data_IF_849960501901
#
_entry.id   IF_849960501901
#
_cell.length_a   1.000
_cell.length_b   1.000
_cell.length_c   1.000
_cell.angle_alpha   90.00
_cell.angle_beta   90.00
_cell.angle_gamma   90.00
#
_symmetry.space_group_name_H-M   'P 1'
#
loop_
_entity.id
_entity.type
_entity.pdbx_description
1 polymer ?
#
# COMPACT_ATOMS: atom_id res chain seq x y z
N UNK A 1 -0.52 63.57 74.14
CA UNK A 1 0.45 63.87 73.11
C UNK A 1 0.54 62.65 72.31
N UNK A 2 0.73 62.57 70.98
CA UNK A 2 -0.22 63.12 69.95
C UNK A 2 -0.91 62.34 69.08
N UNK A 3 -1.85 63.15 68.21
CA UNK A 3 -2.55 62.74 67.26
C UNK A 3 -1.94 61.95 66.38
N UNK A 4 -2.56 61.07 65.57
CA UNK A 4 -2.24 61.11 64.08
C UNK A 4 -3.37 60.38 63.16
N UNK A 5 -3.44 60.53 62.06
CA UNK A 5 -5.05 60.86 61.42
C UNK A 5 -5.29 60.28 60.22
N UNK A 6 -6.52 60.97 59.51
CA UNK A 6 -7.05 60.72 57.98
C UNK A 6 -6.79 59.63 57.22
N UNK A 7 -7.46 58.76 56.64
CA UNK A 7 -7.61 58.44 55.13
C UNK A 7 -7.23 58.89 54.22
N UNK A 8 -6.73 57.76 53.01
CA UNK A 8 -6.24 57.73 51.72
C UNK A 8 -7.33 56.85 51.02
N UNK A 9 -7.44 57.58 50.11
CA UNK A 9 -8.38 55.98 49.22
C UNK A 9 -7.35 56.79 48.03
N UNK A 10 -7.01 55.07 47.48
CA UNK A 10 -6.35 54.89 46.26
C UNK A 10 -7.12 53.86 45.75
N UNK A 11 -7.89 54.87 44.56
CA UNK A 11 -8.04 53.94 42.80
C UNK A 11 -7.10 52.66 42.41
N UNK A 12 -7.06 52.06 42.00
CA UNK A 12 -6.63 51.34 41.08
C UNK A 12 -7.27 51.49 39.66
N UNK A 13 -6.55 52.21 38.86
CA UNK A 13 -7.07 52.50 37.02
C UNK A 13 -6.71 50.99 36.18
N UNK A 14 -7.38 50.75 35.88
CA UNK A 14 -7.44 49.41 35.14
C UNK A 14 -6.81 50.06 33.36
N UNK A 15 -5.42 49.63 32.94
CA UNK A 15 -4.91 50.18 31.99
C UNK A 15 -4.87 48.64 31.24
N UNK A 16 -6.35 48.58 29.92
CA UNK A 16 -6.45 47.37 29.44
C UNK A 16 -5.31 47.89 27.60
N UNK A 17 -4.30 46.91 28.02
CA UNK A 17 -3.64 46.97 26.79
C UNK A 17 -4.38 46.12 25.93
N UNK A 18 -4.18 46.61 24.69
CA UNK A 18 -4.30 46.54 23.17
C UNK A 18 -4.29 44.60 22.88
N UNK A 19 -4.90 43.99 22.11
CA UNK A 19 -5.08 42.74 21.93
C UNK A 19 -4.37 42.54 20.25
N UNK A 20 -2.82 41.43 20.76
CA UNK A 20 -2.39 41.24 19.56
C UNK A 20 -2.81 40.67 18.69
N UNK A 21 -3.61 40.55 17.24
CA UNK A 21 -3.93 40.08 16.53
C UNK A 21 -2.86 38.37 15.88
N UNK A 22 -4.05 37.43 15.82
CA UNK A 22 -3.49 36.36 15.69
C UNK A 22 -2.58 35.98 14.32
N UNK A 23 -1.33 35.49 14.70
CA UNK A 23 -0.36 35.39 13.71
C UNK A 23 -1.29 34.18 12.91
N UNK A 24 -1.25 34.38 11.33
CA UNK A 24 -1.32 33.27 10.12
C UNK A 24 -0.33 32.04 10.74
N UNK A 25 -0.87 30.94 10.36
CA UNK A 25 -0.42 29.49 10.41
C UNK A 25 0.34 29.61 9.21
N UNK A 26 2.28 29.28 9.47
CA UNK A 26 3.06 29.14 7.86
C UNK A 26 2.48 28.11 7.10
N UNK A 27 2.03 28.75 5.70
CA UNK A 27 1.98 27.71 4.71
C UNK A 27 3.18 26.74 4.59
N UNK A 28 2.49 25.66 4.15
CA UNK A 28 3.69 24.59 4.10
C UNK A 28 3.92 24.50 2.83
N UNK A 29 5.44 24.51 3.13
CA UNK A 29 6.01 24.61 1.63
C UNK A 29 5.74 23.30 0.94
N UNK A 30 5.93 23.26 -0.49
CA UNK A 30 5.94 21.58 -0.91
C UNK A 30 7.20 21.40 -0.22
N UNK A 31 7.34 20.09 0.33
CA UNK A 31 7.84 19.38 0.16
C UNK A 31 8.85 18.30 -0.85
N UNK A 32 10.18 18.85 -1.81
CA UNK A 32 10.52 18.05 -2.51
C UNK A 32 10.78 16.66 -1.96
N UNK A 33 10.22 15.60 -2.58
CA UNK A 33 10.63 13.97 -2.38
C UNK A 33 12.26 13.92 -2.94
N UNK A 34 12.58 13.52 -1.96
CA UNK A 34 14.10 13.05 -2.32
C UNK A 34 14.13 12.16 -1.45
N UNK A 35 13.64 10.73 -2.02
CA UNK A 35 13.96 9.63 -1.89
C UNK A 35 15.20 9.22 -2.99
N UNK A 36 16.39 8.63 -2.31
CA UNK A 36 17.42 7.92 -2.83
C UNK A 36 17.04 6.50 -3.35
N UNK A 37 16.58 6.54 -4.07
CA UNK A 37 16.92 5.04 -5.28
C UNK A 37 18.21 4.57 -5.53
N UNK A 38 19.27 4.08 -4.69
CA UNK A 38 20.11 3.60 -4.99
C UNK A 38 20.08 1.45 -5.41
N UNK A 39 19.39 1.72 -6.34
CA UNK A 39 19.56 0.34 -7.09
C UNK A 39 18.65 0.97 -8.67
N UNK A 40 19.54 0.24 -9.56
CA UNK A 40 18.98 0.60 -11.07
C UNK A 40 18.20 -0.88 -11.34
N UNK A 41 17.06 -0.58 -11.13
CA UNK A 41 16.02 -2.54 -11.10
C UNK A 41 15.73 -3.07 -12.52
N UNK A 42 16.40 -2.71 -13.56
CA UNK A 42 15.88 -3.00 -14.56
C UNK A 42 17.00 -2.75 -15.77
N UNK A 43 17.50 -3.84 -16.29
CA UNK A 43 18.15 -4.00 -17.45
C UNK A 43 17.30 -4.12 -18.45
N UNK A 44 17.96 -3.22 -19.16
CA UNK A 44 17.30 -3.36 -21.17
C UNK A 44 18.39 -3.96 -21.65
N UNK A 45 18.08 -5.34 -21.82
CA UNK A 45 19.18 -5.72 -22.65
C UNK A 45 18.65 -5.35 -24.23
N UNK A 46 19.82 -5.31 -24.97
CA UNK A 46 19.87 -4.11 -26.23
C UNK A 46 20.37 -5.76 -27.03
N UNK A 47 19.80 -6.09 -27.71
CA UNK A 47 19.96 -7.35 -28.13
C UNK A 47 21.00 -6.28 -29.91
N UNK A 48 21.83 -6.38 -29.70
CA UNK A 48 22.76 -5.69 -30.91
C UNK A 48 23.85 -6.56 -31.83
N UNK A 49 23.24 -7.04 -33.11
CA UNK A 49 24.14 -7.91 -34.26
C UNK A 49 23.72 -9.38 -34.35
N UNK A 50 23.15 -9.72 -35.46
CA UNK A 50 23.14 -11.24 -35.38
C UNK A 50 24.56 -11.95 -35.74
N UNK A 51 25.10 -12.37 -34.76
CA UNK A 51 26.07 -13.17 -35.40
C UNK A 51 25.69 -14.17 -34.75
N UNK A 52 25.96 -15.75 -34.73
CA UNK A 52 25.37 -17.11 -34.47
C UNK A 52 26.35 -17.62 -33.55
N UNK A 53 25.64 -16.95 -32.27
CA UNK A 53 25.94 -17.81 -31.32
C UNK A 53 24.71 -18.68 -30.93
N UNK A 54 24.88 -19.86 -30.78
CA UNK A 54 23.64 -20.63 -30.36
C UNK A 54 23.93 -20.44 -28.80
N UNK A 55 23.61 -18.99 -28.33
CA UNK A 55 22.97 -18.86 -27.14
C UNK A 55 21.66 -19.71 -27.30
N UNK A 56 21.25 -20.94 -26.24
CA UNK A 56 20.00 -21.21 -25.90
C UNK A 56 19.23 -20.14 -25.94
N UNK A 57 18.06 -19.94 -26.77
CA UNK A 57 16.95 -18.65 -26.65
C UNK A 57 16.03 -19.91 -25.66
N UNK A 58 16.26 -19.66 -24.69
CA UNK A 58 15.44 -19.80 -23.48
C UNK A 58 14.14 -19.53 -23.45
N UNK A 59 13.85 -20.58 -24.24
CA UNK A 59 12.05 -20.59 -24.09
C UNK A 59 11.14 -19.87 -23.22
N UNK A 60 11.04 -18.50 -23.38
CA UNK A 60 10.13 -17.70 -22.35
C UNK A 60 8.76 -18.20 -22.32
N UNK A 61 8.22 -18.79 -21.06
CA UNK A 61 7.05 -19.33 -20.87
C UNK A 61 5.78 -18.38 -20.71
N UNK A 62 5.09 -18.11 -21.62
CA UNK A 62 4.32 -17.13 -21.45
C UNK A 62 3.30 -17.08 -20.63
N UNK A 63 2.71 -16.30 -19.67
CA UNK A 63 2.10 -16.55 -18.81
C UNK A 63 0.19 -16.65 -19.45
N UNK A 64 -0.48 -17.36 -18.83
CA UNK A 64 -2.13 -17.52 -19.49
C UNK A 64 -2.61 -16.11 -19.47
N UNK A 65 -2.85 -15.69 -18.58
CA UNK A 65 -3.08 -14.17 -18.24
C UNK A 65 -2.98 -13.57 -19.41
N UNK A 66 -1.44 -13.57 -19.61
CA UNK A 66 -0.76 -12.51 -20.23
C UNK A 66 -0.03 -12.80 -21.65
N UNK A 67 -0.63 -14.11 -22.31
CA UNK A 67 -0.25 -14.53 -23.91
C UNK A 67 -0.60 -13.48 -25.22
N UNK A 68 -1.59 -12.31 -25.11
CA UNK A 68 -2.51 -11.95 -25.43
C UNK A 68 -1.43 -10.79 -26.37
N UNK A 69 -2.23 -10.11 -27.39
CA UNK A 69 -1.88 -8.98 -27.91
C UNK A 69 -1.16 -8.23 -26.79
N UNK A 70 0.51 -7.77 -27.22
CA UNK A 70 0.94 -6.54 -26.09
C UNK A 70 2.27 -6.24 -26.75
N UNK A 71 2.61 -5.47 -26.88
CA UNK A 71 4.06 -4.23 -27.57
C UNK A 71 5.41 -4.86 -26.82
N UNK A 72 5.16 -4.79 -25.60
CA UNK A 72 6.13 -5.06 -24.43
C UNK A 72 5.94 -6.62 -24.21
N UNK A 73 7.07 -6.90 -24.00
CA UNK A 73 7.21 -8.72 -23.39
C UNK A 73 8.17 -8.49 -21.95
N UNK A 74 7.51 -8.05 -20.96
CA UNK A 74 8.45 -8.54 -19.27
C UNK A 74 8.94 -10.11 -19.50
N UNK A 75 10.31 -10.20 -19.19
CA UNK A 75 10.87 -11.40 -18.97
C UNK A 75 11.24 -11.08 -17.33
N UNK A 76 10.42 -12.36 -16.54
CA UNK A 76 10.92 -12.51 -15.16
C UNK A 76 12.06 -13.88 -15.08
N UNK A 77 12.80 -13.95 -14.35
CA UNK A 77 13.90 -14.99 -14.01
C UNK A 77 13.40 -15.80 -12.47
N UNK A 78 13.29 -16.75 -12.84
CA UNK A 78 12.95 -18.03 -11.84
C UNK A 78 13.61 -19.17 -11.82
N UNK A 79 14.00 -19.48 -10.77
CA UNK A 79 14.47 -20.64 -10.78
C UNK A 79 14.40 -22.04 -11.34
N UNK A 80 13.16 -21.73 -11.85
CA UNK A 80 12.48 -23.12 -12.45
C UNK A 80 12.55 -23.03 -14.41
N UNK A 81 12.86 -21.30 -14.48
CA UNK A 81 12.58 -21.21 -15.86
C UNK A 81 12.19 -19.41 -15.72
N UNK A 82 12.31 -19.22 -17.47
CA UNK A 82 11.04 -18.04 -17.83
C UNK A 82 10.28 -17.42 -17.35
N UNK A 83 9.46 -16.66 -17.39
CA UNK A 83 8.34 -16.24 -17.14
C UNK A 83 7.82 -15.28 -18.28
N UNK A 84 6.97 -15.24 -19.28
CA UNK A 84 6.91 -14.01 -19.89
C UNK A 84 5.42 -13.62 -19.80
N UNK A 85 5.51 -11.78 -19.51
CA UNK A 85 3.95 -11.33 -19.97
C UNK A 85 4.24 -10.29 -20.91
N UNK A 86 3.14 -10.59 -21.93
CA UNK A 86 2.29 -9.86 -23.02
C UNK A 86 2.00 -8.69 -22.73
N UNK A 87 2.07 -7.36 -22.51
CA UNK A 87 1.59 -6.20 -22.16
C UNK A 87 1.88 -4.81 -23.17
N UNK A 88 0.69 -4.22 -23.02
CA UNK A 88 0.75 -2.52 -23.65
C UNK A 88 1.62 -1.51 -23.07
N UNK A 89 2.80 -1.28 -23.96
CA UNK A 89 3.31 0.07 -23.53
C UNK A 89 2.20 1.16 -23.06
N UNK A 90 1.57 1.38 -23.50
CA UNK A 90 0.51 2.66 -22.76
C UNK A 90 -0.19 2.06 -21.31
N UNK A 91 -0.33 0.94 -21.21
CA UNK A 91 -0.69 0.34 -19.72
C UNK A 91 0.58 0.96 -18.99
N UNK A 92 1.44 0.33 -19.36
CA UNK A 92 2.99 0.42 -18.37
C UNK A 92 3.01 2.24 -17.90
N UNK A 93 3.41 2.92 -19.58
CA UNK A 93 3.61 4.37 -19.63
C UNK A 93 2.45 4.46 -18.30
N UNK A 94 1.24 4.34 -18.38
CA UNK A 94 0.30 5.27 -17.38
C UNK A 94 0.41 4.65 -15.79
N UNK A 95 1.04 3.33 -15.78
CA UNK A 95 1.28 2.74 -14.51
C UNK A 95 2.27 3.68 -13.90
N UNK A 96 3.63 4.16 -14.88
CA UNK A 96 5.12 4.29 -13.90
C UNK A 96 5.55 5.49 -14.96
N UNK A 97 6.36 6.51 -14.35
CA UNK A 97 6.93 7.54 -15.30
C UNK A 97 8.56 6.73 -15.63
N UNK A 98 8.69 5.60 -14.60
CA UNK A 98 10.28 4.81 -14.79
C UNK A 98 9.44 3.79 -16.36
N UNK A 99 8.35 3.53 -16.47
CA UNK A 99 8.33 2.96 -17.68
C UNK A 99 7.98 3.84 -19.15
N UNK A 100 7.39 4.83 -18.74
CA UNK A 100 7.26 5.93 -19.91
C UNK A 100 9.12 6.26 -20.56
N UNK A 101 10.24 6.32 -19.37
CA UNK A 101 11.28 6.49 -19.43
C UNK A 101 12.07 5.58 -20.54
N UNK A 102 12.02 4.30 -20.01
CA UNK A 102 12.59 3.03 -20.32
C UNK A 102 11.82 3.03 -22.06
N UNK A 103 10.68 2.73 -22.53
CA UNK A 103 10.33 2.25 -23.40
C UNK A 103 10.10 3.92 -24.45
N UNK A 104 9.89 5.06 -23.74
CA UNK A 104 11.03 6.27 -25.02
C UNK A 104 12.35 6.09 -25.10
N UNK A 105 13.40 5.68 -24.17
CA UNK A 105 15.09 6.06 -24.61
C UNK A 105 14.97 4.55 -25.48
N UNK A 106 14.16 3.19 -25.62
CA UNK A 106 14.32 2.52 -26.54
C UNK A 106 13.98 2.73 -28.01
N UNK A 107 12.63 3.74 -28.20
CA UNK A 107 11.85 3.92 -29.36
C UNK A 107 12.99 4.55 -30.37
N UNK A 108 14.14 5.38 -29.83
CA UNK A 108 15.06 5.86 -30.39
C UNK A 108 16.34 5.07 -31.17
N UNK A 109 16.67 3.79 -30.42
CA UNK A 109 17.35 2.90 -30.69
C UNK A 109 17.13 1.74 -32.05
N UNK A 110 15.83 1.50 -32.04
CA UNK A 110 15.29 0.67 -33.06
C UNK A 110 14.17 0.89 -33.58
N UNK A 111 14.27 1.62 -34.54
CA UNK A 111 13.72 1.85 -35.93
C UNK A 111 13.24 0.55 -36.95
N UNK A 112 12.35 0.05 -36.03
CA UNK A 112 12.18 -1.51 -37.17
C UNK A 112 11.58 -2.39 -35.85
N UNK A 113 12.11 -2.55 -34.45
CA UNK A 113 11.22 -3.55 -33.69
C UNK A 113 10.25 -3.51 -33.47
N UNK A 114 8.89 -4.46 -33.72
CA UNK A 114 7.79 -4.83 -33.42
C UNK A 114 7.23 -5.16 -32.14
N UNK A 115 8.30 -4.60 -30.94
CA UNK A 115 8.14 -5.15 -29.46
C UNK A 115 9.28 -5.10 -28.50
N UNK A 116 8.99 -4.49 -27.32
CA UNK A 116 10.23 -4.16 -26.86
C UNK A 116 10.01 -5.04 -25.33
N UNK A 117 11.51 -5.88 -25.61
CA UNK A 117 11.80 -7.16 -24.24
C UNK A 117 12.11 -5.94 -23.22
N UNK A 118 11.90 -6.67 -21.71
CA UNK A 118 12.01 -5.77 -20.66
C UNK A 118 12.24 -6.95 -19.42
N UNK A 119 13.76 -7.14 -19.07
CA UNK A 119 14.65 -8.14 -17.97
C UNK A 119 14.33 -7.62 -16.69
N UNK A 120 13.35 -8.46 -15.54
CA UNK A 120 13.32 -7.42 -14.54
C UNK A 120 13.42 -8.88 -13.50
N UNK A 121 14.44 -8.25 -12.34
CA UNK A 121 14.56 -9.35 -11.25
C UNK A 121 13.38 -9.28 -10.14
N UNK A 122 12.23 -9.66 -10.91
CA UNK A 122 10.83 -9.65 -9.84
C UNK A 122 10.24 -11.05 -9.86
N UNK A 123 10.13 -11.54 -8.77
CA UNK A 123 9.16 -13.02 -9.27
C UNK A 123 8.03 -12.69 -9.92
N UNK A 124 7.60 -13.51 -10.91
CA UNK A 124 6.37 -13.61 -12.00
C UNK A 124 5.74 -13.61 -11.30
N UNK A 125 5.18 -14.37 -9.66
CA UNK A 125 3.78 -13.68 -8.96
C UNK A 125 3.73 -12.78 -8.47
N UNK A 126 4.52 -11.72 -8.33
CA UNK A 126 4.38 -10.58 -7.62
C UNK A 126 4.02 -9.71 -9.39
N UNK A 127 4.80 -10.19 -10.00
CA UNK A 127 4.71 -8.88 -11.29
C UNK A 127 3.12 -9.42 -12.17
N UNK A 128 2.75 -11.07 -11.62
CA UNK A 128 1.22 -11.07 -12.27
C UNK A 128 0.77 -10.91 -11.11
N UNK A 129 0.36 -10.37 -10.22
CA UNK A 129 -0.75 -9.68 -8.96
C UNK A 129 -0.26 -8.02 -9.29
N UNK A 130 0.64 -7.72 -9.71
CA UNK A 130 0.78 -5.89 -10.07
C UNK A 130 0.30 -6.04 -11.68
N UNK A 131 0.54 -6.74 -12.86
CA UNK A 131 -0.14 -6.40 -13.76
C UNK A 131 -1.26 -6.48 -13.85
N UNK A 132 -2.23 -7.57 -13.01
CA UNK A 132 -3.72 -7.47 -12.52
C UNK A 132 -4.02 -6.13 -12.01
N UNK A 133 -3.31 -5.81 -11.35
CA UNK A 133 -3.87 -4.72 -10.37
C UNK A 133 -3.54 -3.56 -11.48
N UNK A 134 -2.89 -3.31 -12.45
CA UNK A 134 -3.23 -2.01 -13.69
C UNK A 134 -4.47 -2.45 -14.35
N UNK A 135 -4.86 -3.78 -14.58
CA UNK A 135 -6.08 -4.24 -15.28
C UNK A 135 -7.37 -3.61 -14.72
N UNK A 136 -7.44 -3.32 -13.17
CA UNK A 136 -8.58 -2.95 -12.41
C UNK A 136 -8.76 -1.96 -12.64
N UNK A 137 -9.69 -1.69 -13.90
CA UNK A 137 -10.67 -0.50 -14.32
C UNK A 137 -10.68 -0.34 -15.85
N UNK A 138 -9.73 -1.28 -16.33
CA UNK A 138 -9.92 -1.92 -17.69
C UNK A 138 -10.97 -1.93 -18.38
N UNK A 139 -11.96 -1.36 -18.73
CA UNK A 139 -13.24 -1.97 -18.95
C UNK A 139 -12.71 -2.84 -20.44
N UNK A 140 -12.40 -4.08 -20.65
CA UNK A 140 -12.26 -4.71 -21.80
C UNK A 140 -13.07 -4.41 -22.71
N UNK A 141 -13.25 -3.40 -23.86
CA UNK A 141 -14.30 -3.49 -24.97
C UNK A 141 -14.77 -5.07 -25.71
N UNK A 142 -15.80 -5.42 -25.29
CA UNK A 142 -16.57 -6.06 -25.41
C UNK A 142 -16.24 -7.17 -26.70
N UNK A 143 -15.66 -7.91 -27.00
CA UNK A 143 -14.91 -8.62 -28.06
C UNK A 143 -16.05 -8.20 -29.05
N UNK A 144 -16.64 -6.99 -29.90
CA UNK A 144 -17.60 -7.12 -30.99
C UNK A 144 -17.43 -8.82 -32.07
N UNK A 145 -18.44 -9.06 -31.48
CA UNK A 145 -18.79 -10.52 -32.01
C UNK A 145 -18.72 -10.10 -33.94
N UNK A 146 -17.26 -10.52 -34.59
CA UNK A 146 -17.57 -10.48 -35.54
C UNK A 146 -16.62 -11.47 -36.20
N UNK A 147 -16.26 -12.98 -35.78
CA UNK A 147 -15.82 -13.65 -36.79
C UNK A 147 -16.24 -15.30 -36.41
N UNK A 148 -17.49 -15.34 -36.90
CA UNK A 148 -18.31 -16.56 -37.21
C UNK A 148 -16.87 -17.82 -37.63
N UNK A 149 -17.22 -19.12 -36.69
CA UNK A 149 -17.21 -20.26 -36.94
C UNK A 149 -16.59 -21.18 -36.21
N UNK A 150 -17.39 -22.15 -35.31
CA UNK A 150 -17.04 -23.96 -35.27
C UNK A 150 -17.17 -23.44 -33.60
N UNK A 151 -18.15 -24.10 -33.29
CA UNK A 151 -18.63 -25.25 -32.30
C UNK A 151 -18.36 -25.41 -30.56
N UNK A 152 -18.22 -24.16 -30.34
CA UNK A 152 -17.78 -24.93 -28.20
C UNK A 152 -18.70 -23.53 -28.12
N UNK A 153 -19.70 -23.68 -27.25
CA UNK A 153 -19.97 -21.93 -26.81
C UNK A 153 -19.14 -21.42 -25.77
N UNK A 154 -18.35 -20.57 -25.92
CA UNK A 154 -17.61 -18.98 -25.34
C UNK A 154 -18.64 -18.83 -24.37
N UNK A 155 -18.18 -19.67 -22.88
CA UNK A 155 -18.86 -19.16 -21.00
C UNK A 155 -18.59 -17.75 -21.14
N UNK A 156 -19.69 -16.98 -20.70
CA UNK A 156 -19.43 -15.72 -20.68
C UNK A 156 -18.22 -15.68 -19.94
N UNK A 157 -17.18 -14.80 -20.48
CA UNK A 157 -15.69 -14.25 -19.97
C UNK A 157 -16.05 -13.15 -18.74
N UNK A 158 -16.58 -13.38 -17.94
CA UNK A 158 -17.01 -12.62 -17.00
C UNK A 158 -15.30 -12.43 -16.17
N UNK A 159 -14.52 -10.98 -16.79
CA UNK A 159 -12.95 -11.28 -15.90
C UNK A 159 -12.86 -11.88 -14.54
N UNK A 160 -11.68 -12.57 -14.31
CA UNK A 160 -11.58 -13.23 -12.95
C UNK A 160 -11.64 -12.21 -11.87
N UNK A 161 -11.93 -12.20 -10.66
CA UNK A 161 -12.45 -11.37 -10.02
C UNK A 161 -11.10 -10.98 -9.31
N UNK A 162 -10.73 -9.76 -8.90
CA UNK A 162 -9.75 -9.32 -8.50
C UNK A 162 -9.43 -9.41 -7.17
N UNK A 163 -9.23 -11.15 -6.23
CA UNK A 163 -8.80 -11.14 -5.09
C UNK A 163 -7.48 -11.10 -4.94
N UNK A 164 -6.78 -10.25 -4.39
CA UNK A 164 -5.49 -11.23 -3.89
C UNK A 164 -5.37 -11.38 -2.48
N UNK A 165 -4.19 -12.58 -2.15
CA UNK A 165 -3.81 -12.94 -0.87
C UNK A 165 -3.03 -11.85 -0.37
N UNK A 166 -2.76 -11.63 1.05
CA UNK A 166 -2.14 -11.06 1.55
C UNK A 166 -0.84 -10.72 1.75
N UNK A 167 -0.01 -12.29 0.78
CA UNK A 167 1.43 -11.89 -0.36
C UNK A 167 1.57 -11.20 -1.26
N UNK A 168 0.18 -11.55 -2.00
CA UNK A 168 -0.23 -10.71 -3.33
C UNK A 168 0.07 -9.22 -2.86
N UNK A 169 -0.62 -8.58 -2.66
CA UNK A 169 -0.68 -6.71 -1.70
C UNK A 169 0.49 -6.89 -1.26
N UNK A 170 1.24 -7.36 -0.59
CA UNK A 170 2.83 -7.14 0.16
C UNK A 170 3.64 -7.02 -1.49
N UNK A 171 3.15 -7.99 -2.12
CA UNK A 171 3.91 -8.10 -3.84
C UNK A 171 3.69 -7.08 -4.62
N UNK A 172 2.66 -6.54 -4.58
CA UNK A 172 2.25 -5.42 -5.60
C UNK A 172 2.39 -4.09 -4.69
N UNK A 173 2.15 -3.84 -3.49
CA UNK A 173 2.83 -2.66 -2.38
C UNK A 173 4.42 -2.37 -3.21
N UNK A 174 5.31 -3.77 -2.76
CA UNK A 174 6.53 -3.65 -3.27
C UNK A 174 6.67 -3.02 -4.80
N UNK A 175 6.17 -3.49 -5.75
CA UNK A 175 6.68 -3.22 -7.07
C UNK A 175 6.16 -1.80 -7.37
N UNK A 176 4.89 -1.28 -6.58
CA UNK A 176 4.18 0.31 -6.54
C UNK A 176 5.28 1.10 -6.34
N UNK A 177 5.93 0.51 -5.30
CA UNK A 177 7.21 1.54 -4.56
C UNK A 177 8.72 1.06 -5.58
N UNK A 178 9.00 0.46 -6.06
CA UNK A 178 9.55 0.19 -6.90
C UNK A 178 10.05 0.88 -8.50
N UNK A 179 8.65 0.27 -9.06
CA UNK A 179 8.58 1.58 -10.16
C UNK A 179 7.91 2.80 -10.28
N UNK A 180 8.01 3.16 -8.67
CA UNK A 180 7.09 4.59 -8.57
C UNK A 180 5.88 5.27 -9.16
N UNK A 181 5.27 3.94 -8.93
CA UNK A 181 3.62 3.79 -9.86
C UNK A 181 2.60 4.92 -8.82
N UNK A 182 2.36 6.04 -9.35
CA UNK A 182 1.04 6.89 -8.49
C UNK A 182 0.18 6.33 -8.91
N UNK A 183 -0.31 6.40 -9.89
CA UNK A 183 -1.63 5.39 -10.42
C UNK A 183 -1.50 4.15 -9.85
N UNK A 184 -1.12 3.29 -9.78
CA UNK A 184 -1.49 2.01 -8.99
C UNK A 184 -0.94 1.78 -7.82
N UNK A 185 -0.15 2.86 -7.08
CA UNK A 185 -0.60 2.92 -5.43
C UNK A 185 -2.13 3.57 -5.12
N UNK A 186 -2.65 4.51 -5.80
CA UNK A 186 -4.25 4.68 -5.80
C UNK A 186 -4.94 3.92 -6.11
N UNK A 187 -4.91 3.39 -7.18
CA UNK A 187 -5.76 1.86 -7.40
C UNK A 187 -5.42 0.56 -5.84
N UNK A 188 -4.27 0.18 -6.04
CA UNK A 188 -3.99 -0.57 -4.21
C UNK A 188 -4.78 0.04 -3.32
N UNK A 189 -4.92 1.45 -2.79
CA UNK A 189 -5.22 2.50 -1.64
C UNK A 189 -6.56 2.20 -1.70
N UNK A 190 -7.39 2.18 -3.18
CA UNK A 190 -8.96 2.55 -2.75
C UNK A 190 -9.44 0.85 -2.63
N UNK A 191 -8.32 0.39 -3.85
CA UNK A 191 -9.31 -1.63 -3.33
C UNK A 191 -8.90 -2.00 -2.11
N UNK A 192 -7.84 -1.73 -1.25
CA UNK A 192 -7.47 -2.26 0.12
C UNK A 192 -8.33 -1.23 1.20
N UNK A 193 -8.86 -0.42 0.90
CA UNK A 193 -9.99 0.55 1.38
C UNK A 193 -11.28 -0.12 1.13
N UNK A 194 -12.02 -0.49 0.25
CA UNK A 194 -12.52 -0.93 0.12
C UNK A 194 -13.41 -2.38 0.25
N UNK A 195 -11.74 -2.86 0.33
CA UNK A 195 -12.28 -4.59 1.07
C UNK A 195 -11.24 -4.87 1.76
N UNK A 196 -11.17 -3.87 3.06
CA UNK A 196 -10.47 -4.28 4.21
C UNK A 196 -11.07 -5.09 4.79
N UNK A 197 -12.22 -5.75 5.40
CA UNK A 197 -12.89 -6.57 6.11
C UNK A 197 -12.44 -7.64 5.07
N UNK A 198 -12.59 -8.06 3.98
CA UNK A 198 -12.93 -9.19 2.81
C UNK A 198 -11.53 -9.37 3.56
N UNK A 199 -10.71 -9.06 3.17
CA UNK A 199 -9.27 -8.98 3.38
C UNK A 199 -8.62 -9.81 4.59
N UNK A 200 -9.15 -9.10 5.51
CA UNK A 200 -8.86 -9.50 6.87
C UNK A 200 -9.65 -10.76 7.19
N UNK A 201 -10.77 -11.32 6.91
CA UNK A 201 -11.69 -12.02 6.78
C UNK A 201 -11.35 -13.31 6.11
N UNK A 202 -10.38 -13.27 5.49
CA UNK A 202 -9.74 -14.14 4.05
C UNK A 202 -8.68 -15.29 4.87
N UNK A 203 -8.29 -14.05 6.12
CA UNK A 203 -7.04 -14.58 6.56
C UNK A 203 -7.74 -16.30 7.63
N UNK A 204 -8.71 -15.93 8.57
CA UNK A 204 -9.25 -16.77 9.17
C UNK A 204 -8.98 -17.34 10.51
N UNK A 205 -9.77 -18.06 10.68
CA UNK A 205 -9.28 -18.80 12.58
C UNK A 205 -7.98 -19.78 12.19
N UNK A 206 -7.94 -20.39 10.96
CA UNK A 206 -6.99 -20.78 10.23
C UNK A 206 -5.45 -20.75 10.09
N UNK A 207 -5.35 -19.36 10.05
CA UNK A 207 -4.20 -18.66 9.60
C UNK A 207 -3.24 -18.70 10.39
N UNK A 208 -2.13 -19.24 9.79
CA UNK A 208 -0.51 -19.04 10.54
C UNK A 208 0.04 -17.91 11.11
N UNK A 209 0.81 -17.80 12.15
CA UNK A 209 1.00 -16.76 12.64
C UNK A 209 1.88 -15.66 11.85
N UNK A 210 2.41 -16.23 10.66
CA UNK A 210 2.96 -15.68 9.40
C UNK A 210 2.32 -15.18 9.09
N UNK A 211 1.03 -15.12 8.46
CA UNK A 211 -0.25 -15.30 7.56
C UNK A 211 -0.99 -13.82 8.00
N UNK A 212 -0.80 -13.74 9.46
CA UNK A 212 -1.10 -12.59 10.72
C UNK A 212 -0.14 -11.64 10.70
N UNK A 213 1.00 -12.31 10.51
CA UNK A 213 2.15 -11.08 10.45
C UNK A 213 2.01 -10.28 9.27
N UNK A 214 2.27 -10.85 8.36
CA UNK A 214 2.24 -10.45 6.91
C UNK A 214 1.30 -9.51 6.77
N UNK A 215 0.03 -9.50 7.34
CA UNK A 215 -1.41 -8.60 7.16
C UNK A 215 -1.27 -7.21 7.99
N UNK A 216 -0.34 -7.58 9.38
CA UNK A 216 0.06 -6.33 10.21
C UNK A 216 1.04 -5.39 9.22
N UNK A 217 1.75 -6.25 8.76
CA UNK A 217 3.22 -5.04 8.20
C UNK A 217 2.25 -4.68 6.72
N UNK A 218 1.41 -5.17 5.55
CA UNK A 218 0.97 -4.92 5.19
C UNK A 218 -0.12 -3.52 5.48
N UNK A 219 -0.38 -3.56 6.58
CA UNK A 219 -1.29 -2.25 7.35
C UNK A 219 -0.24 -1.04 7.36
N UNK A 220 0.11 -1.73 8.12
CA UNK A 220 1.80 -0.56 8.45
C UNK A 220 2.60 -0.04 6.90
N UNK A 221 2.80 -0.75 6.09
CA UNK A 221 3.67 -0.29 4.81
C UNK A 221 2.68 0.57 3.92
N UNK A 222 1.24 0.13 4.12
CA UNK A 222 0.57 1.04 3.05
C UNK A 222 -0.37 1.93 4.29
N UNK A 223 0.34 2.46 5.45
CA UNK A 223 -0.16 3.03 6.56
C UNK A 223 -1.80 3.24 6.31
N UNK A 224 -2.41 1.87 6.15
CA UNK A 224 -3.86 1.73 5.85
C UNK A 224 -4.68 2.13 7.00
N UNK A 225 -5.38 2.84 7.44
CA UNK A 225 -6.18 2.87 8.84
C UNK A 225 -7.32 2.68 8.66
N UNK A 226 -7.71 1.58 7.44
CA UNK A 226 -9.33 0.81 7.28
C UNK A 226 -8.61 -0.77 7.90
N UNK A 227 -7.31 -1.23 7.15
CA UNK A 227 -6.71 -2.13 7.44
C UNK A 227 -6.65 -2.22 9.45
N UNK A 228 -5.95 -1.27 9.75
CA UNK A 228 -5.74 -1.32 10.87
C UNK A 228 -6.99 -1.25 11.93
N UNK A 229 -7.93 -0.35 11.68
CA UNK A 229 -9.27 -0.96 12.24
C UNK A 229 -9.87 -2.24 12.17
N UNK A 230 -9.67 -2.92 10.87
CA UNK A 230 -9.32 -4.27 11.29
C UNK A 230 -9.02 -5.54 11.91
N UNK A 231 -7.90 -4.85 12.04
CA UNK A 231 -7.07 -5.53 12.52
C UNK A 231 -7.07 -5.41 14.38
N UNK A 232 -7.25 -4.24 14.63
CA UNK A 232 -7.72 -3.86 16.01
C UNK A 232 -9.29 -4.41 16.61
N UNK A 233 -10.23 -4.56 15.20
CA UNK A 233 -11.19 -5.08 15.36
C UNK A 233 -11.42 -7.01 15.94
N UNK A 234 -10.47 -7.32 15.12
CA UNK A 234 -10.57 -8.96 15.43
C UNK A 234 -9.44 -8.87 16.61
N UNK A 235 -8.24 -8.39 16.67
CA UNK A 235 -7.87 -8.63 18.10
C UNK A 235 -8.87 -8.37 18.99
N UNK A 236 -9.78 -7.43 19.51
CA UNK A 236 -11.11 -7.20 20.38
C UNK A 236 -11.93 -8.66 20.33
N UNK A 237 -12.38 -9.22 19.15
CA UNK A 237 -13.43 -9.70 19.01
C UNK A 237 -12.66 -11.45 18.99
N UNK A 238 -11.85 -11.92 18.75
CA UNK A 238 -11.23 -12.66 18.37
C UNK A 238 -9.97 -13.30 19.20
N UNK A 239 -10.14 -14.41 20.09
CA UNK A 239 -9.18 -14.78 20.82
C UNK A 239 -7.94 -15.48 20.81
N UNK A 240 -7.90 -15.69 19.19
CA UNK A 240 -7.31 -16.60 18.77
C UNK A 240 -6.03 -15.24 18.45
N UNK A 241 -6.49 -14.48 18.05
CA UNK A 241 -5.99 -13.52 17.21
C UNK A 241 -4.73 -12.51 18.19
N UNK A 242 -5.52 -12.81 19.35
CA UNK A 242 -4.34 -12.70 21.05
C UNK A 242 -3.34 -13.12 21.20
N UNK A 243 -3.78 -14.56 20.83
CA UNK A 243 -2.20 -15.48 21.28
C UNK A 243 -1.84 -15.92 20.34
N UNK A 244 -1.55 -15.16 19.02
CA UNK A 244 -0.53 -15.19 17.76
C UNK A 244 0.00 -13.49 18.07
N UNK A 245 -1.12 -12.77 18.47
CA UNK A 245 -0.31 -11.18 18.47
C UNK A 245 -0.16 -10.83 19.87
N UNK A 246 0.86 -11.81 20.69
CA UNK A 246 0.87 -11.27 22.12
C UNK A 246 2.25 -11.21 22.54
N UNK A 247 2.76 -9.76 22.31
CA UNK A 247 4.28 -9.52 22.52
C UNK A 247 5.01 -9.82 23.65
N UNK A 248 4.06 -10.59 24.54
CA UNK A 248 4.58 -11.12 26.10
C UNK A 248 4.86 -12.47 25.56
N UNK A 249 4.83 -13.32 24.54
CA UNK A 249 4.67 -14.47 23.92
C UNK A 249 6.07 -14.34 22.70
N UNK A 250 6.25 -13.56 22.53
CA UNK A 250 7.20 -13.59 21.22
C UNK A 250 8.57 -13.77 21.57
N UNK A 251 9.25 -14.67 20.85
CA UNK A 251 10.73 -15.15 20.63
C UNK A 251 11.44 -13.97 19.75
N UNK A 252 12.86 -13.98 19.48
CA UNK A 252 13.49 -13.36 18.97
C UNK A 252 12.90 -13.54 17.42
N UNK A 253 12.81 -14.98 17.03
CA UNK A 253 12.31 -15.27 15.45
C UNK A 253 11.10 -14.02 15.15
N UNK A 254 10.20 -13.62 15.89
CA UNK A 254 8.93 -13.34 15.72
C UNK A 254 9.03 -11.51 15.82
N UNK A 255 9.67 -11.13 16.46
CA UNK A 255 10.79 -9.94 16.35
C UNK A 255 11.06 -10.03 15.41
N UNK A 256 12.07 -10.52 14.87
CA UNK A 256 12.57 -9.91 13.82
C UNK A 256 11.39 -10.39 12.33
N UNK A 257 11.06 -11.58 12.54
CA UNK A 257 9.76 -11.44 11.52
C UNK A 257 8.81 -10.07 11.94
N UNK A 258 8.17 -9.43 12.65
CA UNK A 258 7.22 -8.30 12.53
C UNK A 258 8.26 -7.52 11.95
N UNK A 259 9.63 -7.10 12.59
CA UNK A 259 10.21 -5.83 12.87
C UNK A 259 10.23 -4.87 13.96
N UNK A 260 11.40 -4.17 14.20
CA UNK A 260 11.38 -3.44 15.85
C UNK A 260 9.67 -1.93 15.80
N UNK A 261 9.56 -1.38 14.72
CA UNK A 261 8.38 -0.73 15.05
C UNK A 261 7.33 -1.65 15.13
N UNK A 262 7.13 -2.54 14.29
CA UNK A 262 5.66 -3.24 14.44
C UNK A 262 5.58 -3.63 16.40
N UNK A 263 6.90 -4.40 16.34
CA UNK A 263 7.05 -5.01 17.79
C UNK A 263 6.51 -4.02 18.49
N UNK A 264 6.88 -2.64 18.94
CA UNK A 264 6.78 -1.78 19.50
C UNK A 264 5.28 -1.13 19.65
N UNK A 265 4.97 -0.78 18.30
CA UNK A 265 3.20 -0.97 18.31
C UNK A 265 2.34 -2.14 18.74
N UNK A 266 2.50 -2.99 18.96
CA UNK A 266 2.20 -4.53 19.20
C UNK A 266 2.22 -4.32 20.37
N UNK A 267 3.28 -4.03 21.13
CA UNK A 267 3.57 -4.26 22.52
C UNK A 267 2.84 -2.52 23.19
N UNK A 268 3.24 -1.87 22.78
CA UNK A 268 2.17 -0.95 23.30
C UNK A 268 1.05 -0.60 22.92
N UNK A 269 0.15 -1.51 22.61
CA UNK A 269 -1.08 -1.88 22.42
C UNK A 269 -1.77 -3.18 23.13
N UNK A 270 -0.52 -3.83 23.78
CA UNK A 270 -0.75 -4.97 24.43
C UNK A 270 -0.77 -4.51 25.88
N UNK A 271 0.09 -2.75 26.09
CA UNK A 271 0.28 -2.41 27.29
C UNK A 271 -1.41 -1.33 27.65
N UNK A 272 -1.32 -0.92 26.66
CA UNK A 272 -2.70 0.12 27.25
C UNK A 272 -3.82 -0.80 27.77
N UNK A 273 -3.58 -2.07 27.38
CA UNK A 273 -4.99 -3.12 27.70
C UNK A 273 -5.12 -3.55 29.39
N UNK A 274 -6.50 -4.01 29.54
CA UNK A 274 -7.02 -4.31 30.84
C UNK A 274 -5.78 -5.24 31.32
N UNK A 275 -5.40 -6.08 32.30
CA UNK A 275 -4.94 -7.00 32.98
C UNK A 275 -5.49 -8.22 32.29
N UNK A 276 -6.90 -8.44 32.58
CA UNK A 276 -7.15 -9.23 32.36
C UNK A 276 -7.76 -9.55 30.52
N UNK A 277 -8.05 -8.51 29.86
CA UNK A 277 -7.91 -8.29 28.16
C UNK A 277 -7.59 -7.70 27.98
N UNK A 278 -5.95 -8.31 27.15
CA UNK A 278 -5.23 -7.52 25.89
C UNK A 278 -6.36 -6.97 24.98
N UNK A 279 -6.12 -6.08 24.37
CA UNK A 279 -6.74 -4.90 23.36
C UNK A 279 -8.22 -4.69 24.07
N UNK A 280 -8.51 -4.31 25.17
CA UNK A 280 -9.45 -3.73 25.55
C UNK A 280 -9.18 -2.22 26.01
N UNK A 281 -10.46 -1.49 25.65
CA UNK A 281 -10.20 0.16 26.66
C UNK A 281 -9.90 1.01 25.65
N UNK A 282 -8.92 0.36 23.99
CA UNK A 282 -8.52 1.18 23.30
C UNK A 282 -9.51 2.16 22.11
N UNK A 283 -9.34 3.25 22.85
CA UNK A 283 -10.39 3.96 22.04
C UNK A 283 -10.08 4.80 20.71
N UNK A 284 -9.27 5.12 20.67
CA UNK A 284 -7.74 5.49 19.40
C UNK A 284 -6.54 5.15 19.38
N UNK A 285 -6.48 4.52 18.20
CA UNK A 285 -4.40 4.76 18.19
C UNK A 285 -4.27 5.59 17.14
N UNK A 286 -3.56 6.42 17.42
CA UNK A 286 -2.76 7.32 16.73
C UNK A 286 -1.23 6.58 16.25
N UNK A 287 -1.17 6.72 15.22
CA UNK A 287 0.33 6.24 14.50
C UNK A 287 0.85 7.50 13.81
N UNK A 288 1.99 8.04 13.94
CA UNK A 288 2.04 8.85 13.43
C UNK A 288 3.48 8.82 12.87
N UNK A 289 3.39 8.61 11.29
CA UNK A 289 4.24 8.27 10.18
C UNK A 289 5.05 9.63 9.58
N UNK A 290 5.87 9.45 9.35
CA UNK A 290 7.22 10.53 9.57
C UNK A 290 7.22 11.44 8.04
N UNK A 291 6.35 10.28 7.07
CA UNK A 291 6.21 11.31 5.64
C UNK A 291 4.57 11.34 5.14
N UNK A 292 3.71 10.10 5.69
CA UNK A 292 2.72 10.41 5.23
C UNK A 292 1.28 11.21 6.40
N UNK A 293 1.70 11.28 7.04
CA UNK A 293 1.58 12.01 8.70
C UNK A 293 0.73 11.28 9.81
N UNK A 294 -0.30 12.28 9.85
CA UNK A 294 -0.89 10.99 11.36
C UNK A 294 -2.30 10.15 10.45
N UNK A 295 -2.11 8.69 11.02
CA UNK A 295 -3.05 7.63 10.72
C UNK A 295 -3.91 7.10 11.81
N UNK A 296 -5.02 8.29 12.40
CA UNK A 296 -6.12 7.96 13.74
C UNK A 296 -6.67 6.58 13.37
N UNK A 297 -6.68 5.73 13.76
CA UNK A 297 -7.70 4.68 13.83
C UNK A 297 -8.52 4.75 15.09
N UNK A 298 -9.65 5.55 14.99
CA UNK A 298 -10.99 5.13 16.29
C UNK A 298 -11.30 3.45 16.49
N UNK A 299 -11.09 3.19 17.57
CA UNK A 299 -12.18 1.76 17.92
C UNK A 299 -13.41 2.16 17.69
N UNK A 300 -13.96 0.82 16.86
CA UNK A 300 -15.61 0.50 15.94
C UNK A 300 -16.61 0.85 17.24
N UNK A 301 -16.08 1.13 18.30
CA UNK A 301 -16.79 1.50 19.28
C UNK A 301 -17.42 2.69 19.39
N UNK A 302 -17.26 4.08 18.46
CA UNK A 302 -18.23 5.19 18.94
C UNK A 302 -19.40 4.97 19.16
N UNK A 303 -20.38 4.47 20.34
CA UNK A 303 -21.43 4.95 20.48
C UNK A 303 -22.29 5.60 19.83
N UNK A 304 -22.88 5.62 18.60
CA UNK A 304 -23.62 6.38 17.27
C UNK A 304 -24.62 7.68 18.32
N UNK A 305 -24.32 7.71 19.40
CA UNK A 305 -25.38 8.77 20.12
C UNK A 305 -24.42 9.72 21.41
N UNK A 306 -23.64 10.21 20.49
CA UNK A 306 -23.15 11.50 20.81
C UNK A 306 -22.39 12.25 20.15
N UNK A 307 -22.53 13.62 19.27
CA UNK A 307 -22.09 14.39 17.70
C UNK A 307 -20.66 14.77 18.46
N UNK A 308 -19.75 14.02 18.66
CA UNK A 308 -18.45 14.50 19.24
C UNK A 308 -17.66 14.49 17.55
N UNK A 309 -17.56 15.07 17.34
CA UNK A 309 -16.67 15.88 16.24
C UNK A 309 -15.23 14.71 16.20
N UNK A 310 -14.31 14.57 15.64
CA UNK A 310 -12.91 13.89 15.42
C UNK A 310 -12.15 15.30 16.36
N UNK A 311 -11.09 15.52 17.18
CA UNK A 311 -10.40 16.37 17.33
C UNK A 311 -9.72 16.53 16.07
N UNK A 312 -8.95 15.79 15.14
CA UNK A 312 -8.62 15.94 14.53
C UNK A 312 -9.26 16.77 13.52
N UNK A 313 -10.47 17.33 12.91
CA UNK A 313 -10.67 18.24 12.18
C UNK A 313 -11.23 17.62 11.01
N UNK A 314 -10.88 16.13 10.70
CA UNK A 314 -11.08 15.35 9.38
C UNK A 314 -12.43 14.85 9.62
N UNK A 315 -13.67 15.62 8.90
CA UNK A 315 -14.98 14.65 8.57
C UNK A 315 -14.56 13.65 7.93
N UNK A 316 -15.17 12.29 8.26
CA UNK A 316 -15.82 11.17 7.28
C UNK A 316 -16.29 11.67 6.46
#
# INVERSE_FOLDING_TARGET
MPSPPTSGSVTPTNGAAPAAAPRSPPTPSPQRFSRTSRDAPVKVVKDPNPSPRVVKTSIVALHPDFCGAGDVLIVCDEPDGTVGFRVSSRMLCMASPLFVHLLSAGSSLTKGATSYRLEVDDSAHDMHAFLRLLRFGAVRPAPTAAAAGHGSAPAPLTPPTFEPSVAQYAGIHRLVNKYNGWYPRAVLDFHIELNAGAIVDRVGEAAGKDEVFALVRLAHDLCSSYLWTQVCDRLRNQRWWHDILNPWAFGDDDVAALGPTLFSIISILASVSSRQRLFSHLDELCIMYSDEGEVSVAAAERPASTGGYCRCGVAI
#
